data_IF_767638020635
#
_entry.id   IF_767638020635
#
_cell.length_a   1.000
_cell.length_b   1.000
_cell.length_c   1.000
_cell.angle_alpha   90.00
_cell.angle_beta   90.00
_cell.angle_gamma   90.00
#
_symmetry.space_group_name_H-M   'P 1'
#
loop_
_entity.id
_entity.type
_entity.pdbx_description
1 polymer ?
#
# COMPACT_ATOMS: atom_id res chain seq x y z
N UNK A 1 -50.46 68.08 -10.28
CA UNK A 1 -50.07 67.13 -9.84
C UNK A 1 -48.56 66.22 -11.08
N UNK A 2 -47.71 66.61 -10.78
CA UNK A 2 -46.54 66.56 -11.78
C UNK A 2 -45.82 65.24 -11.00
N UNK A 3 -45.83 64.34 -12.62
CA UNK A 3 -45.17 62.58 -11.99
C UNK A 3 -43.63 62.80 -12.15
N UNK A 4 -43.52 62.64 -10.68
CA UNK A 4 -41.61 62.11 -10.89
C UNK A 4 -41.27 60.76 -10.51
N UNK A 5 -40.46 60.58 -11.80
CA UNK A 5 -40.12 59.11 -12.41
C UNK A 5 -38.61 59.16 -11.73
N UNK A 6 -38.52 58.15 -10.94
CA UNK A 6 -37.10 57.66 -10.34
C UNK A 6 -36.83 56.92 -11.58
N UNK A 7 -35.82 56.67 -12.15
CA UNK A 7 -34.80 55.57 -12.96
C UNK A 7 -33.98 55.04 -12.11
N UNK A 8 -34.31 53.85 -11.51
CA UNK A 8 -33.29 52.66 -11.09
C UNK A 8 -32.25 52.35 -11.47
N UNK A 9 -30.87 52.77 -11.69
CA UNK A 9 -30.05 52.35 -12.81
C UNK A 9 -29.46 51.22 -11.41
N UNK A 10 -29.56 50.16 -12.21
CA UNK A 10 -28.88 48.41 -11.48
C UNK A 10 -27.93 48.59 -12.19
N UNK A 11 -26.23 48.93 -11.33
CA UNK A 11 -24.92 48.53 -11.72
C UNK A 11 -24.37 47.05 -12.04
N UNK A 12 -24.53 46.44 -13.07
CA UNK A 12 -24.23 45.38 -12.95
C UNK A 12 -22.69 45.31 -12.94
N UNK A 13 -22.15 44.63 -11.29
CA UNK A 13 -20.70 44.49 -11.12
C UNK A 13 -19.94 42.85 -11.65
N UNK A 14 -19.20 43.34 -13.08
CA UNK A 14 -18.76 41.83 -13.49
C UNK A 14 -17.49 41.35 -12.66
N UNK A 15 -17.38 40.87 -11.46
CA UNK A 15 -15.97 40.21 -11.33
C UNK A 15 -15.74 39.84 -12.19
N UNK A 16 -14.29 39.53 -12.59
CA UNK A 16 -13.67 39.19 -13.42
C UNK A 16 -12.44 38.17 -12.64
N UNK A 17 -13.12 36.97 -12.53
CA UNK A 17 -12.66 35.83 -12.09
C UNK A 17 -11.48 35.60 -12.69
N UNK A 18 -9.77 36.02 -12.50
CA UNK A 18 -8.63 35.96 -12.75
C UNK A 18 -8.21 34.11 -12.52
N UNK A 19 -8.16 33.20 -13.33
CA UNK A 19 -8.39 31.75 -13.04
C UNK A 19 -6.34 32.08 -12.85
N UNK A 20 -6.46 32.19 -11.58
CA UNK A 20 -4.63 31.52 -11.09
C UNK A 20 -4.38 30.46 -11.73
N UNK A 21 -3.58 30.19 -13.02
CA UNK A 21 -3.14 28.59 -13.14
C UNK A 21 -1.91 28.65 -12.42
N UNK A 22 -2.10 27.98 -10.88
CA UNK A 22 -1.11 27.00 -10.41
C UNK A 22 -0.44 26.35 -11.10
N UNK A 23 0.91 26.69 -11.42
CA UNK A 23 1.85 25.87 -11.98
C UNK A 23 2.19 24.56 -10.82
N UNK A 24 1.79 23.69 -11.36
CA UNK A 24 1.76 22.51 -10.16
C UNK A 24 3.76 22.54 -10.56
N UNK A 25 4.56 22.75 -8.97
CA UNK A 25 5.55 22.52 -9.29
C UNK A 25 5.57 21.10 -8.69
N UNK A 26 5.86 20.33 -10.10
CA UNK A 26 6.41 18.91 -9.25
C UNK A 26 6.71 18.70 -7.75
N UNK A 27 6.02 17.29 -7.07
CA UNK A 27 6.37 17.65 -5.76
C UNK A 27 7.67 16.98 -5.75
N UNK A 28 9.28 17.68 -5.39
CA UNK A 28 10.11 16.83 -5.55
C UNK A 28 10.26 16.07 -3.90
N UNK A 29 10.95 14.91 -4.09
CA UNK A 29 10.83 14.31 -2.75
C UNK A 29 11.60 15.23 -1.59
N UNK A 30 11.50 14.59 -0.73
CA UNK A 30 12.39 15.56 0.66
C UNK A 30 13.84 15.39 0.03
N UNK A 31 14.84 16.56 0.14
CA UNK A 31 16.10 16.51 -0.51
C UNK A 31 17.04 15.58 0.71
N UNK A 32 17.84 14.61 0.64
CA UNK A 32 18.47 13.80 1.28
C UNK A 32 19.64 14.37 2.40
N UNK A 33 19.78 15.74 2.49
CA UNK A 33 20.20 16.52 3.32
C UNK A 33 19.35 16.59 4.50
N UNK A 34 17.86 16.59 4.39
CA UNK A 34 16.97 16.70 5.22
C UNK A 34 16.89 15.14 6.22
N UNK A 35 17.27 14.31 5.89
CA UNK A 35 17.44 12.79 6.75
C UNK A 35 18.61 12.80 7.47
N UNK A 36 18.20 12.52 8.51
CA UNK A 36 19.29 12.24 9.71
C UNK A 36 19.64 10.89 9.78
N UNK A 37 21.05 10.72 9.45
CA UNK A 37 21.83 9.35 8.89
C UNK A 37 22.64 9.23 9.93
N UNK A 38 22.90 7.46 10.38
CA UNK A 38 23.83 7.18 11.22
C UNK A 38 25.52 7.02 10.50
N UNK A 39 26.65 7.08 11.50
CA UNK A 39 27.97 7.09 10.78
C UNK A 39 28.06 5.96 10.03
N UNK A 40 28.61 5.97 8.69
CA UNK A 40 28.68 5.28 7.53
C UNK A 40 27.54 4.59 7.10
N UNK A 41 26.52 5.16 6.87
CA UNK A 41 25.21 5.51 5.81
C UNK A 41 25.36 6.69 5.21
N UNK A 42 24.69 6.40 3.61
CA UNK A 42 24.78 7.68 2.73
C UNK A 42 23.49 7.58 2.45
N UNK A 43 22.97 8.78 2.30
CA UNK A 43 21.58 8.67 1.48
C UNK A 43 21.65 9.26 0.21
N UNK A 44 21.02 9.08 -1.12
CA UNK A 44 21.01 9.71 -2.71
C UNK A 44 19.24 9.62 -2.97
N UNK A 45 19.39 10.81 -3.51
CA UNK A 45 17.61 11.04 -4.11
C UNK A 45 18.09 10.18 -5.50
N UNK A 46 17.34 9.36 -5.45
CA UNK A 46 17.53 8.27 -7.37
C UNK A 46 16.55 9.27 -8.04
N UNK A 47 14.93 9.30 -7.53
CA UNK A 47 14.20 10.00 -8.75
C UNK A 47 12.98 10.44 -7.82
N UNK A 48 12.28 11.55 -8.27
CA UNK A 48 11.06 11.58 -7.99
C UNK A 48 9.63 11.39 -8.59
N UNK A 49 8.91 11.04 -7.92
CA UNK A 49 7.76 10.93 -9.00
C UNK A 49 7.32 12.17 -9.95
N UNK A 50 7.28 11.72 -10.78
CA UNK A 50 6.71 13.04 -12.21
C UNK A 50 4.90 12.94 -12.18
N UNK A 51 4.06 14.29 -12.89
CA UNK A 51 3.23 14.21 -13.06
C UNK A 51 2.51 13.38 -13.67
N UNK A 52 1.78 12.04 -13.37
CA UNK A 52 0.96 10.93 -13.60
C UNK A 52 1.23 9.88 -13.07
N UNK A 53 2.20 10.10 -12.82
CA UNK A 53 3.17 8.93 -11.76
C UNK A 53 2.25 8.45 -10.13
N UNK A 54 2.13 9.36 -9.59
CA UNK A 54 1.02 9.07 -8.22
C UNK A 54 2.07 9.11 -6.95
N UNK A 55 1.44 9.01 -6.02
CA UNK A 55 2.03 8.57 -4.52
C UNK A 55 2.72 6.82 -4.71
N UNK A 56 3.98 6.44 -4.44
CA UNK A 56 4.31 5.05 -4.34
C UNK A 56 4.64 4.97 -2.71
N UNK A 57 3.43 3.60 -2.72
CA UNK A 57 3.20 3.02 -1.16
C UNK A 57 4.36 2.16 -0.92
N UNK A 58 4.33 1.18 -2.09
CA UNK A 58 5.26 0.10 -1.51
C UNK A 58 6.07 -0.59 -2.48
N UNK A 59 6.80 -1.26 -1.90
CA UNK A 59 8.01 -1.72 -3.11
C UNK A 59 8.71 -2.47 -3.01
N UNK A 60 9.17 -3.85 -3.92
CA UNK A 60 10.23 -4.74 -3.92
C UNK A 60 11.04 -4.71 -5.30
N UNK A 61 12.12 -5.53 -4.38
CA UNK A 61 13.04 -5.97 -6.09
C UNK A 61 12.46 -7.37 -6.92
N UNK A 62 12.71 -6.93 -8.30
CA UNK A 62 12.67 -8.22 -9.40
C UNK A 62 14.09 -9.37 -9.21
N UNK A 63 13.48 -10.14 -9.83
CA UNK A 63 15.22 -11.15 -10.49
C UNK A 63 16.37 -10.33 -10.87
N UNK A 64 15.88 -9.20 -11.27
CA UNK A 64 17.27 -8.35 -12.17
C UNK A 64 17.62 -7.25 -11.82
N UNK A 65 17.06 -7.53 -10.02
CA UNK A 65 17.47 -5.74 -9.12
C UNK A 65 16.56 -4.78 -9.66
N UNK A 66 15.95 -4.45 -10.65
CA UNK A 66 14.84 -3.37 -10.73
C UNK A 66 13.98 -3.44 -9.30
N UNK A 67 13.14 -2.19 -9.43
CA UNK A 67 12.22 -1.51 -8.43
C UNK A 67 11.24 -1.25 -8.36
N UNK A 68 10.43 -2.68 -8.84
CA UNK A 68 8.55 -2.59 -8.41
C UNK A 68 7.97 -2.10 -7.35
N UNK A 69 7.50 -1.09 -7.73
CA UNK A 69 6.50 -0.10 -6.59
C UNK A 69 4.85 -0.40 -6.90
N UNK A 70 4.24 -0.44 -5.84
CA UNK A 70 2.92 -0.33 -6.04
C UNK A 70 2.31 1.20 -5.66
N UNK A 71 1.20 1.43 -5.93
CA UNK A 71 0.92 2.87 -5.99
C UNK A 71 -0.56 3.10 -5.62
N UNK A 72 -0.84 4.28 -5.59
CA UNK A 72 -1.93 4.81 -4.52
C UNK A 72 -3.08 4.70 -4.99
N UNK A 73 -3.17 5.15 -6.40
CA UNK A 73 -4.25 5.01 -7.11
C UNK A 73 -4.73 4.18 -7.80
N UNK A 74 -3.54 3.18 -8.33
CA UNK A 74 -3.84 2.45 -9.13
C UNK A 74 -2.48 1.80 -10.21
N UNK A 75 -2.72 0.38 -9.89
CA UNK A 75 -1.45 -0.65 -10.57
C UNK A 75 0.03 -0.76 -10.17
N UNK A 76 0.58 -0.90 -10.62
CA UNK A 76 2.05 -1.50 -10.00
C UNK A 76 2.82 -0.50 -11.90
N UNK A 77 4.14 -0.06 -11.25
CA UNK A 77 5.38 0.33 -11.99
C UNK A 77 6.84 -0.25 -12.11
N UNK A 78 7.39 -0.81 -12.44
CA UNK A 78 8.68 -0.76 -12.68
C UNK A 78 9.31 0.34 -12.72
N UNK A 79 10.90 0.66 -11.88
CA UNK A 79 11.92 1.20 -12.16
C UNK A 79 13.20 0.35 -12.30
N UNK A 80 13.96 1.27 -13.72
CA UNK A 80 14.89 0.57 -13.85
C UNK A 80 16.39 1.52 -13.76
N UNK A 81 17.19 0.82 -12.99
CA UNK A 81 18.00 1.54 -12.00
C UNK A 81 19.42 1.38 -13.59
N UNK A 82 20.37 2.52 -13.55
CA UNK A 82 21.30 2.35 -14.43
C UNK A 82 22.16 1.08 -14.12
N UNK A 83 23.15 0.69 -14.50
CA UNK A 83 23.91 -0.34 -14.03
C UNK A 83 25.22 0.32 -13.35
N UNK A 84 25.44 -0.70 -12.72
CA UNK A 84 26.89 -0.09 -11.37
C UNK A 84 28.04 0.18 -12.07
N UNK A 85 28.49 0.44 -13.63
CA UNK A 85 29.37 0.56 -14.14
C UNK A 85 29.30 1.81 -14.72
N UNK A 86 28.10 2.21 -15.02
CA UNK A 86 27.80 3.94 -15.20
C UNK A 86 27.02 4.96 -14.42
N UNK A 87 27.22 4.40 -13.11
CA UNK A 87 26.93 5.54 -11.92
C UNK A 87 28.06 6.36 -12.31
N UNK A 88 29.21 6.40 -12.86
CA UNK A 88 30.39 6.42 -12.62
C UNK A 88 30.65 7.57 -13.78
N UNK A 89 29.87 7.56 -14.92
CA UNK A 89 29.65 8.13 -16.17
C UNK A 89 28.18 8.90 -16.28
N UNK A 90 27.81 9.75 -16.51
CA UNK A 90 26.56 10.57 -16.88
C UNK A 90 25.32 10.26 -16.37
N UNK A 91 24.50 10.92 -16.41
CA UNK A 91 23.06 10.72 -15.66
C UNK A 91 22.12 9.84 -16.81
N UNK A 92 22.32 8.26 -16.43
CA UNK A 92 21.93 7.17 -16.53
C UNK A 92 20.26 7.77 -16.21
N UNK A 93 19.13 7.96 -17.11
CA UNK A 93 17.92 8.04 -16.36
C UNK A 93 17.03 7.02 -16.00
N UNK A 94 16.69 7.07 -14.64
CA UNK A 94 15.59 5.94 -14.18
C UNK A 94 14.70 5.77 -14.84
N UNK A 95 14.20 4.63 -16.05
CA UNK A 95 12.95 4.74 -16.14
C UNK A 95 11.91 4.53 -15.73
N UNK A 96 10.51 5.08 -16.31
CA UNK A 96 9.82 4.40 -14.87
C UNK A 96 8.62 3.57 -16.62
N UNK A 97 8.38 2.59 -16.27
CA UNK A 97 7.51 1.85 -16.69
C UNK A 97 6.39 1.23 -16.18
N UNK A 98 5.16 1.62 -16.49
CA UNK A 98 3.43 1.29 -15.98
C UNK A 98 3.40 -0.11 -16.16
N UNK A 99 3.22 -1.16 -15.43
CA UNK A 99 3.15 -2.40 -15.25
C UNK A 99 1.70 -3.25 -15.58
N UNK A 100 0.57 -2.35 -14.40
CA UNK A 100 -0.52 -2.41 -14.32
C UNK A 100 -0.96 -1.20 -14.38
N UNK A 101 -2.56 -0.89 -14.36
CA UNK A 101 -3.47 0.18 -14.08
C UNK A 101 -4.60 -0.01 -13.69
N UNK A 102 -4.90 -1.39 -13.84
CA UNK A 102 -6.15 -1.71 -13.04
C UNK A 102 -6.32 -1.99 -11.91
N UNK A 103 -5.66 -2.57 -11.13
CA UNK A 103 -5.82 -3.32 -9.69
C UNK A 103 -5.55 -1.53 -8.83
N UNK A 104 -6.26 -1.36 -7.78
CA UNK A 104 -6.60 -0.21 -7.21
C UNK A 104 -5.66 -0.05 -5.36
N UNK A 105 -4.90 0.85 -5.74
CA UNK A 105 -4.00 0.83 -3.98
C UNK A 105 -3.71 -0.21 -3.58
N UNK A 106 -2.59 -0.28 -4.23
CA UNK A 106 -1.34 -1.68 -4.02
C UNK A 106 -0.36 -1.12 -3.21
N UNK A 107 -0.92 -1.76 -1.66
CA UNK A 107 -0.02 -1.26 -0.39
C UNK A 107 0.54 -2.24 -0.73
N UNK A 108 0.48 -3.48 -1.53
CA UNK A 108 1.68 -4.51 -0.68
C UNK A 108 2.56 -5.27 -2.43
N UNK A 109 3.86 -5.44 -2.21
CA UNK A 109 3.96 -5.98 -4.03
C UNK A 109 5.95 -6.61 -3.42
N UNK A 110 5.56 -7.95 -4.20
CA UNK A 110 5.84 -9.15 -3.66
C UNK A 110 6.60 -9.74 -5.18
N UNK A 111 7.71 -9.61 -6.01
CA UNK A 111 8.37 -10.88 -6.42
C UNK A 111 8.55 -11.75 -6.04
N UNK A 112 8.36 -12.74 -6.51
CA UNK A 112 8.38 -14.38 -5.95
C UNK A 112 8.35 -15.47 -7.38
N UNK A 113 8.60 -16.38 -7.25
CA UNK A 113 8.35 -17.58 -7.81
C UNK A 113 7.98 -17.43 -9.08
N UNK A 114 8.56 -16.29 -9.58
CA UNK A 114 8.60 -15.82 -11.04
C UNK A 114 7.10 -15.46 -11.46
N UNK A 115 6.89 -14.14 -10.56
CA UNK A 115 5.70 -13.56 -10.32
C UNK A 115 5.52 -12.19 -9.47
N UNK A 116 4.61 -11.91 -10.15
CA UNK A 116 4.35 -10.81 -9.25
C UNK A 116 3.29 -10.54 -8.20
N UNK A 117 3.57 -10.43 -7.07
CA UNK A 117 2.15 -10.93 -6.08
C UNK A 117 2.00 -9.29 -5.81
N UNK A 118 0.25 -8.89 -5.68
CA UNK A 118 -0.19 -7.68 -5.39
C UNK A 118 -1.02 -7.54 -4.59
N UNK A 119 -1.24 -7.04 -3.40
CA UNK A 119 -1.99 -6.42 -2.24
C UNK A 119 -2.71 -5.61 -2.92
N UNK A 120 -3.91 -5.57 -3.17
CA UNK A 120 -4.52 -4.63 -4.09
C UNK A 120 -5.60 -3.79 -3.24
N UNK A 121 -5.82 -3.37 -2.53
CA UNK A 121 -6.99 -2.72 -0.78
C UNK A 121 -7.97 -2.51 -1.95
N UNK A 122 -8.25 -1.56 -2.70
CA UNK A 122 -9.40 -1.02 -2.84
C UNK A 122 -10.29 -1.79 -4.10
N UNK A 123 -9.23 -2.66 -4.85
CA UNK A 123 -9.60 -3.96 -5.82
C UNK A 123 -10.12 -4.88 -4.95
N UNK A 124 -10.05 -5.08 -3.77
CA UNK A 124 -10.49 -6.35 -2.79
C UNK A 124 -9.67 -7.35 -2.80
N UNK A 125 -8.75 -7.91 -3.23
CA UNK A 125 -8.11 -8.79 -3.48
C UNK A 125 -6.13 -9.11 -3.48
N UNK A 126 -5.68 -10.31 -3.05
CA UNK A 126 -4.69 -10.65 -3.89
C UNK A 126 -4.56 -10.99 -4.64
N UNK A 127 -3.73 -10.75 -5.87
CA UNK A 127 -3.51 -11.15 -6.83
C UNK A 127 -2.28 -11.79 -7.05
N UNK A 128 -2.10 -12.30 -8.46
CA UNK A 128 -1.06 -12.65 -9.40
C UNK A 128 -0.69 -12.26 -10.65
N UNK A 129 0.45 -11.69 -10.84
CA UNK A 129 1.08 -11.32 -12.47
C UNK A 129 1.34 -12.11 -12.98
N UNK A 130 2.01 -12.59 -13.86
CA UNK A 130 2.42 -13.22 -14.87
C UNK A 130 3.09 -12.94 -16.18
N UNK A 131 4.12 -13.06 -16.51
CA UNK A 131 4.34 -13.33 -18.26
C UNK A 131 4.50 -14.66 -18.55
N UNK A 132 3.74 -14.97 -19.04
CA UNK A 132 3.07 -16.55 -19.88
C UNK A 132 4.18 -16.07 -21.17
N UNK A 133 4.55 -14.81 -21.84
CA UNK A 133 5.35 -14.92 -23.10
C UNK A 133 6.45 -15.25 -22.97
N UNK A 134 7.28 -14.08 -21.73
CA UNK A 134 8.73 -14.30 -21.84
C UNK A 134 9.07 -12.98 -22.55
N UNK A 135 8.61 -12.13 -22.63
CA UNK A 135 8.77 -10.75 -22.93
C UNK A 135 8.99 -9.52 -22.17
N UNK A 136 9.29 -10.38 -20.88
CA UNK A 136 9.12 -9.05 -19.45
C UNK A 136 7.79 -7.95 -19.20
N UNK A 137 6.94 -8.24 -19.87
CA UNK A 137 5.49 -7.94 -19.19
C UNK A 137 4.28 -8.83 -18.90
N UNK A 138 3.98 -8.16 -17.87
CA UNK A 138 2.68 -9.38 -17.20
C UNK A 138 1.54 -9.29 -18.07
N UNK A 139 1.02 -10.82 -18.91
CA UNK A 139 -0.16 -10.86 -19.65
C UNK A 139 -1.02 -11.09 -19.10
N UNK A 140 -0.97 -11.75 -17.80
CA UNK A 140 -1.81 -12.65 -16.96
C UNK A 140 -2.19 -12.06 -15.66
N UNK A 141 -3.25 -11.91 -15.48
CA UNK A 141 -3.81 -11.06 -13.62
C UNK A 141 -4.69 -12.07 -13.01
N UNK A 142 -4.34 -12.61 -12.70
CA UNK A 142 -4.85 -13.58 -11.79
C UNK A 142 -5.83 -13.58 -9.84
N UNK A 143 -6.69 -13.59 -9.68
CA UNK A 143 -7.17 -13.36 -8.33
C UNK A 143 -7.07 -14.64 -7.95
N UNK A 144 -6.01 -14.87 -6.45
CA UNK A 144 -5.98 -15.80 -5.82
C UNK A 144 -6.66 -15.91 -4.72
N UNK A 145 -7.28 -14.49 -4.14
CA UNK A 145 -7.95 -14.36 -2.96
C UNK A 145 -8.93 -13.13 -2.50
N UNK A 146 -10.07 -13.18 -3.03
CA UNK A 146 -10.70 -12.07 -2.35
C UNK A 146 -10.76 -11.67 -1.29
N UNK A 147 -10.61 -10.35 -0.94
CA UNK A 147 -10.56 -9.83 0.77
C UNK A 147 -11.33 -8.73 0.95
N UNK A 148 -12.69 -9.11 1.69
CA UNK A 148 -13.48 -7.96 2.29
C UNK A 148 -13.13 -7.24 3.00
N UNK A 149 -12.75 -6.02 2.81
CA UNK A 149 -12.30 -4.97 2.70
C UNK A 149 -13.96 -3.74 2.69
N UNK A 150 -13.59 -2.96 4.18
CA UNK A 150 -14.92 -2.42 4.32
C UNK A 150 -14.77 -0.70 4.37
N UNK A 151 -13.53 -0.30 4.04
CA UNK A 151 -13.36 0.96 4.86
C UNK A 151 -12.97 1.88 3.88
N UNK A 152 -12.62 3.21 4.18
CA UNK A 152 -11.87 4.21 3.21
C UNK A 152 -10.70 4.51 4.04
N UNK A 153 -10.43 4.34 5.59
CA UNK A 153 -9.20 4.60 6.32
C UNK A 153 -7.94 3.65 6.13
N UNK A 154 -8.36 2.81 5.63
CA UNK A 154 -6.23 2.37 5.23
C UNK A 154 -5.86 1.08 5.79
N UNK A 155 -6.71 0.76 6.73
CA UNK A 155 -6.24 -0.48 7.50
C UNK A 155 -6.88 -2.00 6.34
N UNK A 156 -6.65 -2.06 5.06
CA UNK A 156 -6.74 -3.31 4.07
C UNK A 156 -5.36 -4.12 4.21
N UNK A 157 -5.35 -4.48 3.04
CA UNK A 157 -4.46 -5.27 2.73
C UNK A 157 -3.30 -4.84 2.14
N UNK A 158 -2.25 -4.79 3.35
CA UNK A 158 -0.84 -4.28 3.89
C UNK A 158 0.18 -4.46 2.66
N UNK A 159 1.31 -5.05 3.72
CA UNK A 159 2.28 -6.13 2.67
C UNK A 159 1.93 -7.29 2.32
N UNK A 160 2.75 -7.42 1.44
CA UNK A 160 3.29 -9.16 1.17
C UNK A 160 4.53 -9.51 1.10
N UNK A 161 5.09 -10.78 1.86
CA UNK A 161 6.55 -10.90 1.48
C UNK A 161 6.89 -12.92 1.76
N UNK A 162 8.05 -12.66 1.41
CA UNK A 162 8.23 -14.09 1.44
C UNK A 162 8.74 -14.61 2.22
N UNK A 163 8.49 -15.85 3.02
CA UNK A 163 9.43 -16.15 4.36
C UNK A 163 10.20 -17.48 3.71
N UNK A 164 11.39 -17.70 4.90
CA UNK A 164 12.00 -18.61 4.59
C UNK A 164 11.94 -19.69 4.54
N UNK A 165 10.66 -20.70 4.19
CA UNK A 165 9.48 -21.94 4.12
C UNK A 165 8.91 -21.82 2.51
N UNK A 166 9.60 -20.48 1.86
CA UNK A 166 9.50 -20.49 0.48
C UNK A 166 7.58 -20.01 0.42
N UNK A 167 6.90 -19.88 1.29
CA UNK A 167 5.19 -19.38 1.81
C UNK A 167 5.34 -17.72 1.30
N UNK A 168 4.19 -17.81 1.45
CA UNK A 168 3.69 -16.22 0.93
C UNK A 168 2.98 -15.76 2.22
N UNK A 169 3.40 -14.36 2.59
CA UNK A 169 2.59 -13.98 3.80
C UNK A 169 2.00 -12.83 3.71
N UNK A 170 0.67 -12.75 3.76
CA UNK A 170 -0.35 -11.85 3.32
C UNK A 170 -0.91 -10.70 4.79
N UNK A 171 -0.33 -9.52 4.99
CA UNK A 171 -0.09 -8.82 6.14
C UNK A 171 -1.82 -7.99 5.86
N UNK A 172 -2.84 -8.29 6.74
CA UNK A 172 -4.34 -7.86 6.54
C UNK A 172 -4.04 -6.49 7.92
N UNK A 173 -4.58 -5.59 7.95
CA UNK A 173 -5.21 -4.70 8.73
C UNK A 173 -6.60 -4.94 9.31
N UNK A 174 -7.34 -5.01 10.50
CA UNK A 174 -8.50 -5.02 11.00
C UNK A 174 -9.31 -4.67 9.97
N UNK A 175 -9.30 -4.15 8.98
CA UNK A 175 -10.62 -3.09 7.79
C UNK A 175 -10.98 -4.43 7.04
N UNK A 176 -10.12 -5.13 7.03
CA UNK A 176 -10.22 -6.84 5.89
C UNK A 176 -10.95 -7.70 7.34
N UNK A 177 -12.09 -8.49 6.58
CA UNK A 177 -12.60 -9.55 7.34
C UNK A 177 -11.77 -10.34 7.98
N UNK A 178 -11.68 -10.86 8.83
CA UNK A 178 -11.22 -12.23 9.10
C UNK A 178 -12.01 -13.25 8.25
N UNK A 179 -10.89 -14.11 7.36
CA UNK A 179 -10.89 -15.09 6.24
C UNK A 179 -11.75 -16.18 6.87
N UNK A 180 -12.53 -16.69 6.04
CA UNK A 180 -13.27 -17.94 6.25
C UNK A 180 -12.72 -19.20 5.07
N UNK A 181 -13.02 -20.43 4.99
CA UNK A 181 -12.24 -21.40 4.18
C UNK A 181 -10.59 -21.54 4.64
N UNK A 182 -10.20 -21.27 5.52
CA UNK A 182 -8.98 -21.21 6.21
C UNK A 182 -8.25 -22.83 6.86
N UNK A 183 -7.46 -23.14 6.83
CA UNK A 183 -6.90 -24.82 7.24
C UNK A 183 -7.15 -24.76 8.99
N UNK A 184 -7.68 -25.75 9.31
CA UNK A 184 -7.77 -26.58 10.86
C UNK A 184 -6.46 -25.98 11.57
N UNK A 185 -5.41 -25.71 10.63
CA UNK A 185 -4.04 -25.85 11.59
C UNK A 185 -3.84 -24.38 11.06
N UNK A 186 -4.69 -23.53 11.45
CA UNK A 186 -4.17 -21.98 11.76
C UNK A 186 -3.77 -21.89 13.08
N UNK A 187 -2.96 -21.35 13.26
CA UNK A 187 -2.18 -21.05 14.75
C UNK A 187 -2.92 -20.05 15.69
N UNK A 188 -3.62 -19.38 14.67
CA UNK A 188 -4.62 -17.95 15.16
C UNK A 188 -5.80 -18.67 14.30
N UNK A 189 -7.47 -18.76 15.39
CA UNK A 189 -8.18 -19.26 15.41
C UNK A 189 -9.04 -18.49 16.05
N UNK A 190 -10.59 -18.22 15.79
CA UNK A 190 -12.07 -18.18 16.28
C UNK A 190 -11.58 -16.50 16.99
N UNK A 191 -11.37 -15.37 15.92
CA UNK A 191 -11.16 -14.29 16.61
C UNK A 191 -12.37 -13.80 17.49
N UNK A 192 -12.28 -13.27 18.61
CA UNK A 192 -13.43 -12.88 19.34
C UNK A 192 -13.03 -11.45 20.48
N UNK A 193 -13.77 -10.84 20.46
CA UNK A 193 -13.87 -9.11 21.93
C UNK A 193 -13.20 -10.05 23.13
N UNK A 194 -12.10 -9.31 23.41
CA UNK A 194 -11.77 -9.98 25.13
C UNK A 194 -12.24 -9.10 25.98
N UNK A 195 -13.24 -8.31 25.83
CA UNK A 195 -14.08 -6.99 26.49
C UNK A 195 -14.06 -7.79 27.75
N UNK A 196 -13.61 -7.26 29.00
CA UNK A 196 -13.93 -7.70 30.33
C UNK A 196 -15.08 -6.66 30.61
N UNK A 197 -15.11 -5.32 29.90
CA UNK A 197 -16.22 -4.64 30.47
C UNK A 197 -17.05 -4.39 28.45
N UNK A 198 -18.20 -4.67 28.24
CA UNK A 198 -18.29 -4.04 26.71
C UNK A 198 -18.85 -2.06 26.79
N UNK A 199 -18.15 -2.10 25.26
CA UNK A 199 -18.07 -0.86 24.88
C UNK A 199 -19.06 -0.32 24.15
N UNK A 200 -20.27 0.09 24.00
CA UNK A 200 -21.67 0.33 23.36
C UNK A 200 -21.52 0.94 22.03
N UNK A 201 -19.97 1.66 22.00
CA UNK A 201 -19.79 2.37 20.79
C UNK A 201 -19.21 0.89 19.75
N UNK A 202 -19.21 -0.27 20.30
CA UNK A 202 -18.01 -1.59 19.50
C UNK A 202 -19.14 -2.64 19.57
N UNK A 203 -20.38 -2.38 20.15
CA UNK A 203 -21.32 -3.55 20.10
C UNK A 203 -21.81 -3.79 18.67
N UNK A 204 -22.12 -3.10 17.65
CA UNK A 204 -22.43 -4.03 16.47
C UNK A 204 -21.05 -3.94 15.59
N UNK A 205 -19.89 -3.87 15.79
CA UNK A 205 -18.40 -3.86 14.89
C UNK A 205 -18.60 -5.49 15.09
N UNK A 206 -18.20 -6.38 13.45
CA UNK A 206 -17.79 -7.62 13.43
C UNK A 206 -16.23 -7.77 14.06
N UNK A 207 -15.93 -8.66 14.47
CA UNK A 207 -15.01 -8.97 15.22
C UNK A 207 -13.68 -9.13 15.04
N UNK A 208 -13.35 -8.33 14.07
CA UNK A 208 -12.33 -7.59 12.79
C UNK A 208 -11.32 -7.26 13.61
N UNK A 209 -9.63 -7.93 13.89
CA UNK A 209 -8.78 -8.23 13.94
C UNK A 209 -8.17 -8.67 12.71
N UNK A 210 -7.20 -7.39 12.34
CA UNK A 210 -5.26 -7.96 11.62
C UNK A 210 -5.06 -8.60 11.92
N UNK A 211 -4.43 -9.69 10.78
CA UNK A 211 -4.19 -11.21 10.79
C UNK A 211 -3.26 -11.16 9.82
N UNK A 212 -2.28 -12.41 9.92
CA UNK A 212 -1.13 -12.96 8.76
C UNK A 212 -1.50 -13.95 8.17
N UNK A 213 -1.86 -14.14 6.78
CA UNK A 213 -2.29 -15.28 6.14
C UNK A 213 -1.09 -15.59 5.57
N UNK A 214 -0.63 -17.12 5.69
CA UNK A 214 0.03 -18.06 4.93
C UNK A 214 -0.66 -18.66 3.84
N UNK A 215 0.51 -18.64 2.62
CA UNK A 215 -0.28 -19.33 1.16
C UNK A 215 1.10 -20.07 0.39
N UNK A 216 0.75 -20.74 -0.18
CA UNK A 216 1.41 -21.26 -1.00
C UNK A 216 1.86 -20.37 -2.55
N UNK A 217 2.45 -20.39 -3.49
CA UNK A 217 2.90 -19.86 -4.19
C UNK A 217 0.90 -19.49 -5.71
N UNK A 218 0.80 -20.75 -5.61
CA UNK A 218 -0.63 -20.50 -6.37
C UNK A 218 -1.94 -20.21 -5.46
N UNK A 219 -1.71 -19.95 -4.53
CA UNK A 219 -3.10 -19.75 -3.75
C UNK A 219 -3.81 -20.77 -3.08
N UNK A 220 -3.21 -21.80 -3.15
CA UNK A 220 -4.08 -23.37 -2.76
C UNK A 220 -4.47 -23.41 -1.35
N UNK A 221 -3.45 -23.09 -0.53
CA UNK A 221 -3.35 -23.47 1.23
C UNK A 221 -3.74 -22.05 1.67
N UNK A 222 -4.57 -22.32 2.52
CA UNK A 222 -4.23 -20.65 3.53
C UNK A 222 -4.20 -21.03 5.28
N UNK A 223 -3.52 -20.27 5.45
CA UNK A 223 -3.44 -20.20 6.99
C UNK A 223 -3.64 -18.92 7.92
N UNK A 224 -4.40 -18.40 8.75
CA UNK A 224 -4.32 -17.81 9.52
C UNK A 224 -2.53 -18.05 10.51
N UNK A 225 -1.60 -17.34 10.86
CA UNK A 225 -0.82 -18.01 11.97
C UNK A 225 -0.81 -16.97 13.02
N UNK A 226 -1.01 -15.70 12.80
CA UNK A 226 -1.35 -15.07 13.98
C UNK A 226 -2.35 -14.28 13.79
N UNK A 227 -3.04 -13.29 15.08
CA UNK A 227 -4.11 -12.49 14.55
C UNK A 227 -4.13 -11.53 16.08
N UNK A 228 -5.25 -10.98 16.14
CA UNK A 228 -5.28 -9.44 16.83
C UNK A 228 -5.01 -8.17 16.48
N UNK A 229 -4.56 -7.99 16.03
CA UNK A 229 -4.13 -7.00 15.58
C UNK A 229 -4.96 -5.77 14.92
N UNK A 230 -4.47 -4.65 15.12
CA UNK A 230 -5.22 -3.02 14.31
C UNK A 230 -4.89 -3.19 12.77
N UNK A 231 -3.37 -2.89 12.75
CA UNK A 231 -3.02 -2.36 11.30
C UNK A 231 -1.73 -2.82 11.28
N UNK A 232 -1.05 -3.66 11.49
CA UNK A 232 0.62 -3.98 11.08
C UNK A 232 0.21 -3.94 9.76
N UNK A 233 1.44 -3.01 9.05
CA UNK A 233 1.56 -2.58 7.98
C UNK A 233 2.69 -3.38 7.35
N UNK A 234 3.79 -3.98 8.09
CA UNK A 234 4.25 -4.75 7.47
C UNK A 234 5.14 -5.92 8.23
N UNK A 235 5.88 -7.07 7.51
CA UNK A 235 6.35 -8.14 8.19
C UNK A 235 8.03 -7.98 8.05
N UNK A 236 8.78 -8.96 8.99
CA UNK A 236 9.68 -9.26 8.25
C UNK A 236 10.45 -10.94 8.88
N UNK A 237 11.61 -11.12 8.43
CA UNK A 237 11.59 -12.25 8.97
C UNK A 237 13.35 -11.94 9.39
N UNK A 238 13.93 -12.78 10.51
CA UNK A 238 15.62 -12.63 10.62
C UNK A 238 16.20 -13.41 10.13
N UNK A 239 17.67 -13.71 9.74
CA UNK A 239 18.50 -14.77 9.60
C UNK A 239 17.78 -16.32 10.25
N UNK A 240 17.40 -16.53 11.48
CA UNK A 240 17.28 -17.34 11.95
C UNK A 240 15.70 -18.08 12.03
N UNK A 241 15.00 -17.09 11.06
CA UNK A 241 13.68 -17.51 9.90
C UNK A 241 12.57 -16.73 10.99
N UNK A 242 12.87 -16.36 12.38
CA UNK A 242 11.18 -15.89 12.84
C UNK A 242 11.04 -14.33 12.33
N UNK A 243 9.88 -14.65 12.63
CA UNK A 243 8.96 -13.53 11.86
C UNK A 243 8.64 -12.40 13.07
N UNK A 244 8.97 -10.99 12.36
CA UNK A 244 8.20 -10.02 13.18
C UNK A 244 7.69 -9.34 12.57
N UNK A 245 6.68 -8.58 13.17
CA UNK A 245 6.06 -7.48 12.92
C UNK A 245 5.67 -6.38 13.56
N UNK A 246 4.75 -5.16 13.50
CA UNK A 246 4.59 -4.15 14.11
C UNK A 246 3.20 -3.49 14.01
N UNK A 247 2.51 -3.24 14.77
CA UNK A 247 1.21 -3.12 14.63
C UNK A 247 1.37 -1.40 15.30
N UNK A 248 0.46 -0.57 14.05
CA UNK A 248 0.17 0.85 14.38
C UNK A 248 -1.39 0.74 15.09
N UNK A 249 -0.87 0.42 16.36
CA UNK A 249 -2.18 0.64 17.52
C UNK A 249 -2.09 2.26 17.69
N UNK A 250 -3.64 2.81 18.44
CA UNK A 250 -4.02 4.02 18.30
C UNK A 250 -3.36 4.99 18.79
N UNK A 251 -2.61 5.17 18.09
CA UNK A 251 -1.67 6.88 18.85
C UNK A 251 -2.23 7.82 19.75
N UNK A 252 -3.42 7.92 20.03
CA UNK A 252 -3.84 8.75 21.76
C UNK A 252 -3.36 7.71 22.32
N UNK A 253 -3.68 6.14 22.76
CA UNK A 253 -3.47 5.64 23.85
C UNK A 253 -2.27 5.58 24.30
N UNK A 254 -0.79 5.92 23.62
CA UNK A 254 0.18 6.05 23.77
C UNK A 254 0.74 6.16 24.87
N UNK A 255 1.25 5.35 26.29
CA UNK A 255 1.60 5.42 27.27
C UNK A 255 0.42 5.12 28.36
N UNK A 256 -0.68 4.45 27.50
CA UNK A 256 -1.54 4.06 28.88
C UNK A 256 -1.15 2.60 28.70
N UNK A 257 -1.82 1.88 29.99
CA UNK A 257 -1.83 0.51 30.48
C UNK A 257 -2.28 -0.74 29.13
N UNK A 258 -3.12 -0.49 28.11
CA UNK A 258 -3.40 -1.35 27.43
C UNK A 258 -3.01 -0.89 25.76
N UNK A 259 -2.48 -0.17 26.06
CA UNK A 259 -1.34 0.32 24.57
C UNK A 259 -0.33 -0.49 24.57
N UNK A 260 -0.21 -1.22 23.36
CA UNK A 260 0.60 -2.16 22.87
C UNK A 260 1.75 -2.00 22.49
#
# INVERSE_FOLDING_TARGET
MAVMVRSLVVGCVVLACTTATSVVRGQEAAPATSIRIQDGFQVRLLRSARAGEGSWISMTFDDRGRIIVGRDDAGVARLTLPAAEDEATSATEITYERLDSTLRHCRGVLYAHDSLYVCATDSKGFYRLRDTTGDDRFDEVKLLKAMDYRSRYGHGTNQVVLGPDQMIYVVNGNDVSFPEGVSPKSSYRDPRNDWLIAEPRDTDQDNRVGHILRTDAEGRSWEVIAGGFRNQFDLAFNADGEMFTWDADMEWDVGLPWYR
#
